data_IF_140471777780
#
_entry.id   IF_140471777780
#
_cell.length_a   1.000
_cell.length_b   1.000
_cell.length_c   1.000
_cell.angle_alpha   90.00
_cell.angle_beta   90.00
_cell.angle_gamma   90.00
#
_symmetry.space_group_name_H-M   'P 1'
#
loop_
_entity.id
_entity.type
_entity.pdbx_description
1 polymer ?
#
# COMPACT_ATOMS: atom_id res chain seq x y z
N UNK A 1 -3.38 16.49 0.27
CA UNK A 1 -4.57 16.39 -0.22
C UNK A 1 -5.63 18.07 0.35
N UNK A 2 -5.33 18.22 1.69
CA UNK A 2 -6.45 19.63 2.53
C UNK A 2 -5.98 20.54 1.66
N UNK A 3 -4.21 21.04 2.03
CA UNK A 3 -3.56 22.44 0.72
C UNK A 3 -4.55 22.61 -0.70
N UNK A 4 -5.13 21.14 -0.88
CA UNK A 4 -4.63 21.61 -2.41
C UNK A 4 -6.25 21.71 -2.89
N UNK A 5 -7.37 21.54 -1.62
CA UNK A 5 -8.66 21.67 -1.67
C UNK A 5 -8.91 23.18 -1.16
N UNK A 6 -7.76 23.49 0.00
CA UNK A 6 -8.17 25.01 0.14
C UNK A 6 -8.01 25.88 -0.50
N UNK A 7 -6.62 25.75 -1.74
CA UNK A 7 -6.41 26.73 -2.80
C UNK A 7 -7.78 26.33 -4.04
N UNK A 8 -7.60 25.30 -4.42
CA UNK A 8 -8.08 24.71 -5.71
C UNK A 8 -9.97 24.41 -5.70
N UNK A 9 -10.42 23.90 -4.41
CA UNK A 9 -11.30 23.48 -4.11
C UNK A 9 -11.65 22.33 -4.68
N UNK A 10 -12.63 21.56 -5.10
CA UNK A 10 -12.81 20.18 -5.08
C UNK A 10 -12.98 19.64 -3.99
N UNK A 11 -13.09 17.95 -3.89
CA UNK A 11 -13.15 17.23 -2.82
C UNK A 11 -11.95 15.28 -2.81
N UNK A 12 -11.65 14.97 -1.64
CA UNK A 12 -10.95 13.91 -1.38
C UNK A 12 -12.19 12.68 -2.19
N UNK A 13 -11.56 12.04 -3.47
CA UNK A 13 -12.30 10.83 -3.31
C UNK A 13 -10.75 9.61 -2.98
N UNK A 14 -11.99 8.91 -1.63
CA UNK A 14 -11.48 7.65 -1.15
C UNK A 14 -11.57 6.34 -1.71
N UNK A 15 -10.32 5.42 -2.16
CA UNK A 15 -10.23 4.49 -2.20
C UNK A 15 -9.22 3.35 -2.35
N UNK A 16 -9.02 2.70 -3.68
CA UNK A 16 -7.80 1.89 -3.55
C UNK A 16 -6.60 2.34 -4.68
N UNK A 17 -6.03 2.54 -4.77
CA UNK A 17 -4.71 2.48 -5.72
C UNK A 17 -4.65 0.94 -5.99
N UNK A 18 -4.20 0.59 -7.07
CA UNK A 18 -4.04 -0.73 -7.67
C UNK A 18 -2.78 -0.65 -8.57
N UNK A 19 -1.93 -1.26 -7.73
CA UNK A 19 -0.87 -1.79 -8.25
C UNK A 19 -0.63 -3.39 -8.65
N UNK A 20 0.29 -3.55 -9.43
CA UNK A 20 0.58 -4.91 -10.41
C UNK A 20 1.69 -5.08 -10.30
N UNK A 21 2.50 -6.28 -9.84
CA UNK A 21 3.88 -6.73 -10.50
C UNK A 21 3.82 -7.93 -10.97
N UNK A 22 4.18 -7.91 -12.50
CA UNK A 22 3.59 -8.96 -13.33
C UNK A 22 4.22 -10.04 -12.76
N UNK A 23 3.63 -10.98 -12.66
CA UNK A 23 3.94 -12.81 -12.33
C UNK A 23 3.59 -12.61 -10.95
N UNK A 24 3.93 -11.80 -9.85
CA UNK A 24 4.20 -11.89 -8.16
C UNK A 24 2.87 -11.12 -7.37
N UNK A 25 2.67 -10.43 -7.62
CA UNK A 25 0.94 -9.85 -7.01
C UNK A 25 0.68 -8.63 -7.41
N UNK A 26 -0.71 -8.66 -6.71
CA UNK A 26 -1.39 -7.24 -7.02
C UNK A 26 -1.14 -6.92 -5.16
N UNK A 27 -1.72 -5.76 -5.54
CA UNK A 27 -2.01 -4.73 -4.15
C UNK A 27 -3.07 -3.26 -4.41
N UNK A 28 -3.60 -4.11 -3.69
CA UNK A 28 -4.56 -2.45 -3.20
C UNK A 28 -4.43 -1.60 -2.22
N UNK A 29 -3.71 -0.70 -2.55
CA UNK A 29 -3.10 0.25 -1.58
C UNK A 29 -4.46 1.46 -0.94
N UNK A 30 -4.94 1.28 0.23
CA UNK A 30 -5.99 2.37 1.11
C UNK A 30 -4.97 4.05 0.50
N UNK A 31 -6.14 4.53 -0.94
CA UNK A 31 -5.82 5.68 -1.21
C UNK A 31 -6.47 6.79 -1.18
N UNK A 32 -6.20 7.67 -1.04
CA UNK A 32 -7.18 8.92 -1.68
C UNK A 32 -6.41 10.11 -2.38
N UNK A 33 -7.27 10.23 -3.80
CA UNK A 33 -6.90 11.42 -4.67
C UNK A 33 -8.31 12.19 -4.39
N UNK A 34 -7.16 13.57 -5.40
CA UNK A 34 -8.10 14.92 -5.29
C UNK A 34 -9.15 14.74 -6.26
N UNK A 35 -10.44 15.13 -6.33
CA UNK A 35 -11.59 15.00 -7.21
C UNK A 35 -11.22 16.52 -7.44
N UNK A 36 -11.09 16.82 -8.60
CA UNK A 36 -11.46 18.33 -9.02
C UNK A 36 -12.80 19.19 -9.40
N UNK A 37 -12.96 20.14 -9.40
CA UNK A 37 -14.30 21.09 -9.38
C UNK A 37 -15.08 20.59 -10.47
N UNK A 38 -14.18 20.17 -12.02
CA UNK A 38 -14.60 19.33 -13.00
C UNK A 38 -15.02 17.66 -12.74
N UNK A 39 -14.80 16.71 -11.75
CA UNK A 39 -14.85 15.68 -11.31
C UNK A 39 -13.36 15.00 -11.97
N UNK A 40 -12.27 15.09 -12.14
CA UNK A 40 -11.57 14.59 -12.91
C UNK A 40 -10.43 14.07 -11.51
N UNK A 41 -10.29 13.15 -11.35
CA UNK A 41 -9.81 12.28 -10.55
C UNK A 41 -7.77 12.33 -10.69
N UNK A 42 -7.50 13.06 -9.88
CA UNK A 42 -5.99 13.40 -9.80
C UNK A 42 -5.28 13.08 -8.55
N UNK A 43 -4.13 12.15 -8.61
CA UNK A 43 -3.08 11.65 -7.87
C UNK A 43 -2.10 13.10 -7.56
N UNK A 44 -2.11 13.82 -6.08
CA UNK A 44 -1.43 14.44 -5.71
C UNK A 44 -0.53 14.14 -4.60
N UNK A 45 -0.03 12.74 -4.43
CA UNK A 45 0.57 12.05 -3.72
C UNK A 45 2.49 12.38 -4.06
N UNK A 46 3.17 12.73 -3.36
CA UNK A 46 4.44 12.57 -4.18
C UNK A 46 5.00 11.02 -4.47
N UNK A 47 4.93 10.92 -5.82
CA UNK A 47 4.73 9.25 -6.82
C UNK A 47 6.65 9.52 -6.28
N UNK A 48 7.09 8.32 -6.15
CA UNK A 48 7.96 7.97 -6.12
C UNK A 48 8.58 7.56 -7.74
N UNK A 49 9.59 7.93 -8.35
CA UNK A 49 9.78 7.40 -9.83
C UNK A 49 8.88 8.24 -10.88
N UNK A 50 8.53 7.18 -11.95
CA UNK A 50 8.05 8.57 -12.91
C UNK A 50 6.61 7.41 -13.23
N UNK A 51 6.17 7.51 -12.06
CA UNK A 51 4.63 7.14 -12.62
C UNK A 51 3.67 7.92 -13.09
N UNK A 52 2.90 8.20 -14.17
CA UNK A 52 2.41 8.81 -15.03
C UNK A 52 0.98 8.86 -14.63
N UNK A 53 0.12 7.30 -14.63
CA UNK A 53 -1.00 6.88 -14.80
C UNK A 53 -0.86 5.96 -13.37
N UNK A 54 -1.73 5.95 -12.54
CA UNK A 54 -2.60 5.36 -11.83
C UNK A 54 -3.86 4.18 -12.03
N UNK A 55 -3.97 2.83 -11.41
CA UNK A 55 -5.36 2.77 -11.51
C UNK A 55 -5.88 3.04 -10.39
N UNK A 56 -7.02 3.54 -10.23
CA UNK A 56 -7.69 4.34 -8.89
C UNK A 56 -9.25 3.09 -8.82
N UNK A 57 -9.24 3.09 -7.98
CA UNK A 57 -11.12 1.88 -7.41
C UNK A 57 -11.45 3.14 -6.75
N UNK A 58 -12.43 3.74 -7.14
CA UNK A 58 -13.17 4.58 -6.11
C UNK A 58 -13.77 3.75 -4.83
N UNK A 59 -13.96 4.01 -3.95
CA UNK A 59 -14.52 3.47 -3.10
C UNK A 59 -15.15 4.25 -1.44
N UNK A 60 -16.60 4.75 -1.63
CA UNK A 60 -16.62 5.74 -0.94
C UNK A 60 -17.06 5.42 0.69
N UNK A 61 -16.89 3.79 0.95
CA UNK A 61 -17.25 3.87 2.06
C UNK A 61 -15.54 3.20 2.89
N UNK A 62 -14.25 3.18 2.23
CA UNK A 62 -13.24 3.38 2.43
C UNK A 62 -12.65 4.94 3.51
N UNK A 63 -13.38 5.63 3.77
CA UNK A 63 -12.61 7.21 4.34
C UNK A 63 -11.60 6.40 5.18
N UNK A 64 -11.43 7.18 5.08
CA UNK A 64 -9.30 7.60 5.66
C UNK A 64 -9.85 7.82 7.35
N UNK A 65 -9.90 7.06 8.71
CA UNK A 65 -9.63 6.79 9.71
C UNK A 65 -8.52 6.78 10.68
N UNK A 66 -7.62 7.58 11.20
CA UNK A 66 -6.20 7.80 11.79
C UNK A 66 -6.54 6.59 12.69
N UNK A 67 -7.59 6.76 13.22
CA UNK A 67 -7.79 5.67 14.35
C UNK A 67 -8.04 4.18 14.26
N UNK A 68 -8.51 3.96 12.37
CA UNK A 68 -8.69 2.92 11.83
C UNK A 68 -8.08 2.32 10.74
N UNK A 69 -6.71 2.40 11.00
CA UNK A 69 -5.59 2.10 9.72
C UNK A 69 -6.78 1.12 8.92
N UNK A 70 -6.63 1.28 7.49
CA UNK A 70 -7.13 0.16 6.67
C UNK A 70 -5.97 -0.20 5.97
N UNK A 71 -5.04 -1.53 6.00
CA UNK A 71 -4.17 -2.20 5.62
C UNK A 71 -4.65 -2.74 4.20
N UNK A 72 -3.28 -2.43 3.22
CA UNK A 72 -3.41 -3.02 2.06
C UNK A 72 -3.71 -4.42 1.76
N UNK A 73 -4.54 -4.34 0.43
CA UNK A 73 -5.63 -6.11 0.13
C UNK A 73 -4.39 -6.68 -0.54
N UNK A 74 -3.25 -7.66 -0.73
CA UNK A 74 -2.43 -8.32 -1.47
C UNK A 74 -2.41 -9.41 -1.49
N UNK A 75 -2.71 -9.77 -3.16
CA UNK A 75 -3.42 -11.19 -3.71
C UNK A 75 -2.19 -11.31 -4.23
N UNK A 76 -2.14 -13.19 -4.49
CA UNK A 76 -0.73 -13.58 -5.65
C UNK A 76 -1.49 -12.90 -6.93
N UNK A 77 -0.53 -12.85 -8.44
CA UNK A 77 -1.19 -12.69 -9.33
C UNK A 77 -1.58 -13.87 -10.10
N UNK A 78 -0.78 -14.81 -9.75
CA UNK A 78 -1.16 -16.80 -10.34
C UNK A 78 -0.90 -17.54 -8.84
N UNK A 79 -0.85 -18.83 -8.98
CA UNK A 79 -1.00 -20.01 -8.47
C UNK A 79 0.85 -20.34 -8.25
N UNK A 80 1.75 -19.81 -9.15
CA UNK A 80 2.95 -20.03 -9.15
C UNK A 80 3.30 -20.06 -6.92
N UNK A 81 4.02 -20.88 -6.99
CA UNK A 81 4.88 -20.94 -5.45
C UNK A 81 5.38 -20.35 -5.29
N UNK A 82 6.16 -19.14 -5.49
CA UNK A 82 6.85 -18.27 -5.60
C UNK A 82 6.06 -17.19 -5.38
N UNK A 83 4.53 -16.59 -6.25
CA UNK A 83 4.29 -15.83 -6.03
C UNK A 83 2.73 -15.54 -4.69
N UNK A 84 2.49 -16.79 -4.42
CA UNK A 84 2.14 -17.43 -3.15
C UNK A 84 2.92 -17.32 -1.91
N UNK A 85 4.03 -17.53 -1.86
CA UNK A 85 4.87 -17.25 -0.46
C UNK A 85 5.49 -15.55 -1.14
N UNK A 86 5.96 -15.07 -1.79
CA UNK A 86 5.82 -14.03 -1.71
C UNK A 86 4.80 -12.52 -0.63
N UNK A 87 3.43 -13.29 -1.37
CA UNK A 87 2.57 -12.45 -0.53
C UNK A 87 2.32 -12.87 0.58
N UNK A 88 2.36 -14.44 1.20
CA UNK A 88 2.38 -14.75 2.49
C UNK A 88 3.14 -14.21 3.38
N UNK A 89 4.71 -13.55 3.34
CA UNK A 89 5.84 -13.10 3.75
C UNK A 89 5.60 -11.47 3.31
N UNK A 90 4.66 -11.23 2.43
CA UNK A 90 4.38 -9.44 2.32
C UNK A 90 3.04 -9.62 3.51
N UNK A 91 2.22 -10.73 3.75
CA UNK A 91 1.08 -9.99 5.17
C UNK A 91 1.70 -10.52 5.79
N UNK A 92 2.99 -11.30 6.22
CA UNK A 92 3.67 -11.52 7.97
C UNK A 92 4.41 -10.13 8.34
N UNK A 93 4.79 -9.93 7.10
CA UNK A 93 5.78 -7.88 7.46
C UNK A 93 4.58 -7.18 7.97
N UNK A 94 3.06 -7.26 7.56
CA UNK A 94 2.49 -6.07 7.42
C UNK A 94 1.75 -6.46 8.90
N UNK A 95 1.67 -7.71 9.14
CA UNK A 95 0.66 -8.29 10.72
C UNK A 95 1.97 -7.75 11.67
N UNK A 96 3.36 -7.77 11.35
CA UNK A 96 4.44 -7.68 12.79
C UNK A 96 4.13 -5.70 12.44
N UNK A 97 4.30 -5.42 11.61
CA UNK A 97 4.18 -3.61 11.51
C UNK A 97 2.91 -3.03 12.35
N UNK A 98 1.52 -3.69 11.44
CA UNK A 98 0.69 -3.40 12.13
C UNK A 98 0.31 -3.21 13.94
N UNK A 99 1.00 -3.96 14.69
CA UNK A 99 0.80 -4.02 15.95
C UNK A 99 1.89 -2.60 16.37
N UNK A 100 2.54 -2.38 15.66
CA UNK A 100 3.88 -1.03 16.67
C UNK A 100 2.55 0.26 15.91
N UNK A 101 1.07 0.09 14.97
CA UNK A 101 1.27 0.99 14.50
C UNK A 101 0.07 2.17 15.45
N UNK A 102 0.51 2.88 15.60
CA UNK A 102 -0.29 4.00 16.13
C UNK A 102 -0.97 5.32 15.38
N UNK A 103 -2.04 6.04 16.09
CA UNK A 103 -2.94 6.46 14.84
C UNK A 103 -2.54 7.23 13.63
N UNK A 104 -1.26 7.29 13.63
CA UNK A 104 -0.76 7.89 12.16
C UNK A 104 0.39 7.28 11.78
N UNK A 105 1.28 6.61 12.68
CA UNK A 105 2.56 6.35 12.72
C UNK A 105 3.02 4.83 13.14
N UNK A 106 3.41 4.12 12.20
CA UNK A 106 4.72 3.17 13.31
C UNK A 106 5.65 3.28 14.18
N UNK A 107 5.53 3.01 15.42
CA UNK A 107 6.64 2.99 16.36
C UNK A 107 7.97 2.58 15.80
N UNK A 108 8.69 3.16 16.63
CA UNK A 108 10.20 3.35 16.19
C UNK A 108 10.91 2.36 16.66
N UNK A 109 10.47 1.91 17.44
CA UNK A 109 11.03 1.00 18.68
C UNK A 109 10.11 -0.67 18.78
N UNK A 110 10.84 -1.62 18.27
CA UNK A 110 10.03 -2.52 17.91
C UNK A 110 11.05 -3.62 18.94
N UNK A 111 10.12 -4.54 18.92
CA UNK A 111 10.57 -5.79 20.26
C UNK A 111 12.26 -6.34 19.40
N UNK A 112 13.30 -6.67 19.75
CA UNK A 112 14.26 -7.28 19.00
C UNK A 112 13.77 -8.86 18.47
N UNK A 113 12.49 -9.29 18.92
CA UNK A 113 12.02 -10.79 18.41
C UNK A 113 11.18 -10.24 17.05
N UNK A 114 10.41 -9.25 17.13
CA UNK A 114 9.95 -8.95 15.94
C UNK A 114 11.19 -8.28 14.66
N UNK A 115 12.00 -7.35 15.63
CA UNK A 115 13.10 -6.96 14.22
C UNK A 115 13.75 -7.99 13.30
N UNK A 116 14.06 -9.32 14.26
CA UNK A 116 14.77 -10.49 14.10
C UNK A 116 13.64 -11.12 13.14
N UNK A 117 12.34 -11.23 13.16
CA UNK A 117 11.52 -11.87 12.57
C UNK A 117 11.39 -10.95 11.03
N UNK A 118 11.38 -9.52 10.70
CA UNK A 118 11.04 -8.75 9.72
C UNK A 118 12.42 -8.94 8.78
N UNK A 119 13.61 -8.95 9.82
CA UNK A 119 15.23 -8.96 8.84
C UNK A 119 15.28 -10.20 8.15
N UNK A 120 14.43 -11.54 8.72
CA UNK A 120 14.03 -12.58 7.76
C UNK A 120 13.22 -12.57 6.90
N UNK A 121 12.12 -12.28 7.23
CA UNK A 121 11.42 -12.03 5.65
C UNK A 121 11.63 -10.83 4.91
N UNK A 122 12.62 -10.07 4.87
CA UNK A 122 12.82 -9.11 4.07
C UNK A 122 14.02 -9.79 2.98
N UNK A 123 15.16 -10.63 4.23
CA UNK A 123 15.77 -11.84 3.26
C UNK A 123 14.77 -12.72 2.39
N UNK A 124 13.91 -13.41 3.02
CA UNK A 124 13.05 -14.05 1.91
C UNK A 124 12.89 -13.41 0.81
N UNK A 125 12.54 -12.13 1.07
CA UNK A 125 11.44 -11.16 0.15
C UNK A 125 12.29 -11.33 -0.79
N UNK A 126 13.41 -10.96 -0.83
CA UNK A 126 14.84 -10.68 -1.52
C UNK A 126 15.05 -11.83 -2.57
N UNK A 127 14.97 -13.18 -1.97
CA UNK A 127 15.62 -14.08 -2.83
C UNK A 127 14.31 -14.78 -3.75
N UNK A 128 12.85 -14.84 -3.17
CA UNK A 128 11.45 -14.60 -3.89
C UNK A 128 11.74 -13.51 -5.19
N UNK A 129 11.92 -12.12 -4.87
CA UNK A 129 12.17 -11.17 -5.69
C UNK A 129 12.97 -11.62 -6.90
N UNK A 130 13.98 -12.10 -6.70
CA UNK A 130 15.07 -12.75 -7.68
C UNK A 130 14.82 -14.07 -8.42
N UNK A 131 14.00 -14.93 -7.41
CA UNK A 131 13.39 -15.94 -8.15
C UNK A 131 12.14 -15.82 -9.05
N UNK A 132 11.80 -14.52 -8.87
CA UNK A 132 10.70 -14.20 -9.88
C UNK A 132 11.07 -13.41 -11.36
N UNK A 133 12.64 -13.16 -11.25
CA UNK A 133 13.19 -12.31 -12.44
C UNK A 133 13.33 -11.12 -12.60
N UNK A 134 13.19 -10.76 -11.18
CA UNK A 134 12.45 -8.78 -10.78
C UNK A 134 13.81 -8.39 -9.89
#
# INVERSE_FOLDING_TARGET
MARKISRAGGSIAYGWAIWHIPGLYFEAEHHGVWRNRRGDLLDVSPQLGDVSEILFLPDSTAVYNPSQFRSNVITPANDTPVAIEFVAMAKARNAILDRYRTDEYIAVTLSAADQAALDAIKLRLSDLWKSAGK
#
